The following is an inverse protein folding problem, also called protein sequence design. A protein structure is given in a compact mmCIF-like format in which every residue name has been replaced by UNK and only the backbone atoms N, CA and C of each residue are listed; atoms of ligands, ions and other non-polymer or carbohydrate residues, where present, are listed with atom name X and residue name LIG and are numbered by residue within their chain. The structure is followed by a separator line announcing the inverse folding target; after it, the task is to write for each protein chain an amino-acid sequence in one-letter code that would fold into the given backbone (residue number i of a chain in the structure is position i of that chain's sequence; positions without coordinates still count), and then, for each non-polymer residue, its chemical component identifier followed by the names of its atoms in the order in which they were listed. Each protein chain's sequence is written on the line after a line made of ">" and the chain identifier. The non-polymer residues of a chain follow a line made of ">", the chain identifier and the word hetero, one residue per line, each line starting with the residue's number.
data_IF_820236304596
#
_entry.id   IF_820236304596
#
_cell.length_a   1.000
_cell.length_b   1.000
_cell.length_c   1.000
_cell.angle_alpha   90.00
_cell.angle_beta   90.00
_cell.angle_gamma   90.00
#
_symmetry.space_group_name_H-M   'P 1'
#
loop_
_entity.id
_entity.type
_entity.pdbx_description
1 polymer ?
#
# COMPACT_ATOMS: atom_id res chain seq x y z
N UNK A 1 6.87 -24.38 -8.03
CA UNK A 1 6.07 -23.62 -8.64
C UNK A 1 6.39 -22.44 -9.94
N UNK A 2 6.57 -22.38 -10.87
CA UNK A 2 6.83 -21.38 -11.86
C UNK A 2 6.90 -20.23 -11.16
N UNK A 3 8.19 -19.63 -10.78
CA UNK A 3 8.23 -18.03 -9.98
C UNK A 3 8.64 -17.51 -11.82
N UNK A 4 7.21 -16.96 -12.42
CA UNK A 4 7.17 -15.79 -12.94
C UNK A 4 8.15 -14.42 -12.50
N UNK A 5 8.87 -13.96 -13.16
CA UNK A 5 9.54 -12.80 -13.23
C UNK A 5 8.89 -11.52 -13.12
N UNK A 6 7.20 -11.54 -13.59
CA UNK A 6 6.35 -10.43 -13.88
C UNK A 6 4.97 -11.13 -14.66
N UNK A 7 3.97 -10.17 -14.16
CA UNK A 7 2.71 -10.09 -15.37
C UNK A 7 1.48 -9.46 -14.89
N UNK A 8 1.32 -8.77 -16.03
CA UNK A 8 0.55 -7.54 -15.93
C UNK A 8 -1.03 -8.36 -16.63
N UNK A 9 -1.76 -8.15 -15.58
CA UNK A 9 -3.51 -8.47 -16.22
C UNK A 9 -4.25 -7.58 -16.22
N UNK A 10 -4.26 -6.85 -17.66
CA UNK A 10 -4.85 -5.15 -17.49
C UNK A 10 -6.49 -5.69 -17.36
N UNK A 11 -6.92 -6.53 -17.76
CA UNK A 11 -8.59 -6.68 -17.32
C UNK A 11 -8.87 -6.84 -15.97
N UNK A 12 -8.14 -6.92 -15.06
CA UNK A 12 -8.37 -7.08 -13.13
C UNK A 12 -7.41 -5.74 -12.80
N UNK A 13 -6.21 -5.36 -13.92
CA UNK A 13 -5.15 -4.38 -13.53
C UNK A 13 -4.42 -4.81 -12.11
N UNK A 14 -3.72 -5.69 -12.34
CA UNK A 14 -3.21 -6.50 -11.02
C UNK A 14 -1.91 -6.47 -12.07
N UNK A 15 -0.85 -6.06 -11.05
CA UNK A 15 0.48 -6.17 -11.23
C UNK A 15 1.03 -7.28 -10.41
N UNK A 16 1.81 -8.33 -10.62
CA UNK A 16 3.19 -8.95 -9.97
C UNK A 16 4.55 -8.13 -10.84
N UNK A 17 5.23 -8.36 -9.68
CA UNK A 17 6.98 -8.76 -10.33
C UNK A 17 8.11 -9.03 -9.29
N UNK A 18 8.92 -9.61 -9.46
CA UNK A 18 9.71 -10.27 -8.15
C UNK A 18 11.48 -9.64 -8.91
N UNK A 19 12.61 -9.94 -7.74
CA UNK A 19 13.41 -8.89 -8.38
C UNK A 19 14.36 -10.19 -9.03
N UNK A 20 14.56 -10.96 -8.61
CA UNK A 20 14.97 -12.48 -9.51
C UNK A 20 13.80 -13.34 -10.41
N UNK A 21 13.56 -13.79 -11.85
CA UNK A 21 13.03 -14.77 -12.50
C UNK A 21 13.53 -16.20 -12.00
N UNK A 22 12.28 -17.23 -11.83
CA UNK A 22 13.45 -18.42 -11.73
C UNK A 22 13.45 -18.74 -9.61
N UNK A 23 13.72 -17.47 -8.82
CA UNK A 23 13.80 -17.82 -7.53
C UNK A 23 12.92 -16.80 -6.49
N UNK A 24 12.69 -17.23 -5.73
CA UNK A 24 12.23 -16.62 -4.33
C UNK A 24 12.65 -15.26 -3.74
N UNK A 25 14.16 -15.52 -4.17
CA UNK A 25 15.04 -14.59 -3.25
C UNK A 25 14.88 -13.51 -3.65
N UNK A 26 15.36 -12.31 -2.69
CA UNK A 26 14.85 -10.68 -3.07
C UNK A 26 13.44 -10.52 -2.90
N UNK A 27 13.34 -9.14 -3.27
CA UNK A 27 11.83 -8.75 -3.19
C UNK A 27 10.62 -8.75 -4.23
N UNK A 28 9.76 -9.07 -3.75
CA UNK A 28 8.80 -9.03 -4.94
C UNK A 28 7.49 -8.25 -4.39
N UNK A 29 7.00 -7.50 -5.23
CA UNK A 29 5.46 -6.81 -5.20
C UNK A 29 4.63 -7.26 -6.37
N UNK A 30 3.41 -7.17 -5.33
CA UNK A 30 1.98 -7.76 -5.96
C UNK A 30 1.23 -6.04 -5.88
N UNK A 31 0.68 -5.46 -7.13
CA UNK A 31 -0.12 -4.03 -7.06
C UNK A 31 -1.59 -4.45 -7.52
N UNK A 32 -2.59 -3.67 -7.13
CA UNK A 32 -4.34 -3.67 -7.50
C UNK A 32 -4.34 -2.45 -8.51
N UNK A 33 -5.19 -2.00 -9.31
CA UNK A 33 -5.69 -0.93 -9.05
C UNK A 33 -7.41 -1.27 -9.49
N UNK A 34 -7.90 -1.38 -10.40
CA UNK A 34 -9.12 -2.05 -10.24
C UNK A 34 -10.43 -1.21 -9.82
N UNK A 35 -11.51 -1.87 -9.62
CA UNK A 35 -12.49 -1.24 -8.86
C UNK A 35 -13.16 -1.70 -7.45
N UNK A 36 -13.95 -1.21 -6.51
CA UNK A 36 -14.86 -1.51 -5.90
C UNK A 36 -15.61 -2.38 -5.91
N UNK A 37 -15.80 -2.79 -7.35
CA UNK A 37 -16.98 -3.57 -7.64
C UNK A 37 -16.93 -4.61 -8.09
N UNK A 38 -15.84 -5.74 -7.65
CA UNK A 38 -15.25 -7.09 -7.57
C UNK A 38 -15.95 -7.93 -7.42
N UNK A 39 -16.34 -9.06 -7.26
CA UNK A 39 -16.75 -10.30 -6.56
C UNK A 39 -15.59 -10.26 -5.73
N UNK A 40 -16.61 -10.41 -4.61
CA UNK A 40 -15.71 -10.42 -3.00
C UNK A 40 -14.66 -9.18 -2.59
N UNK A 41 -14.87 -8.21 -3.15
CA UNK A 41 -14.07 -7.01 -3.68
C UNK A 41 -14.07 -6.77 -1.56
N UNK A 42 -13.00 -6.35 -1.32
CA UNK A 42 -12.73 -5.15 -0.28
C UNK A 42 -12.57 -3.34 -0.69
N UNK A 43 -12.67 -2.71 -0.02
CA UNK A 43 -12.25 -0.96 -0.10
C UNK A 43 -10.77 -0.88 -0.59
N UNK A 44 -10.02 -1.72 -1.66
CA UNK A 44 -8.92 -1.92 -1.72
C UNK A 44 -8.00 -1.22 -2.48
N UNK A 45 -8.65 -0.54 -3.69
CA UNK A 45 -8.12 0.06 -4.69
C UNK A 45 -6.49 1.21 -4.76
N UNK A 46 -5.33 0.45 -5.37
CA UNK A 46 -4.23 0.79 -5.13
C UNK A 46 -3.24 0.19 -3.87
N UNK A 47 -4.18 -1.07 -3.58
CA UNK A 47 -3.15 -1.74 -2.30
C UNK A 47 -1.84 -2.38 -3.25
N UNK A 48 -1.08 -2.81 -2.63
CA UNK A 48 -0.15 -3.61 -2.55
C UNK A 48 0.60 -4.04 -1.32
N UNK A 49 1.15 -5.60 -2.18
CA UNK A 49 2.08 -6.32 -1.51
C UNK A 49 3.77 -6.61 -1.26
N UNK A 50 4.11 -6.41 -0.66
CA UNK A 50 5.70 -6.28 -0.88
C UNK A 50 5.90 -7.77 0.02
N UNK A 51 6.75 -8.33 -0.47
CA UNK A 51 7.45 -9.91 -0.02
C UNK A 51 8.93 -9.92 0.08
N UNK A 52 9.85 -10.50 0.83
CA UNK A 52 11.23 -10.83 1.17
C UNK A 52 11.23 -12.19 0.96
N UNK A 53 12.45 -12.49 0.30
CA UNK A 53 12.39 -14.42 0.17
C UNK A 53 11.15 -15.46 -0.22
N UNK A 54 10.20 -14.72 -0.39
CA UNK A 54 8.79 -15.26 -0.65
C UNK A 54 7.85 -15.11 0.48
N UNK A 55 8.30 -14.69 1.49
CA UNK A 55 7.73 -14.32 2.90
C UNK A 55 7.04 -12.95 2.66
N UNK A 56 5.32 -12.86 2.69
CA UNK A 56 5.05 -11.00 2.40
C UNK A 56 5.28 -10.72 3.76
N UNK A 57 5.46 -9.30 3.54
CA UNK A 57 5.90 -8.79 4.87
C UNK A 57 4.80 -7.20 5.00
N UNK A 58 4.79 -6.40 3.88
CA UNK A 58 3.29 -5.45 3.53
C UNK A 58 2.51 -6.37 2.98
N UNK A 59 1.21 -6.87 3.26
CA UNK A 59 0.31 -7.59 3.19
C UNK A 59 -0.89 -6.83 2.76
N UNK A 60 -1.94 -7.62 2.41
CA UNK A 60 -3.23 -8.01 2.35
C UNK A 60 -3.60 -8.92 3.05
N UNK A 61 -4.46 -8.51 4.06
CA UNK A 61 -5.10 -9.09 5.33
C UNK A 61 -5.72 -10.27 4.89
N UNK A 62 -6.51 -10.22 4.03
CA UNK A 62 -7.48 -11.42 3.60
C UNK A 62 -8.57 -11.37 4.31
N UNK A 63 -9.76 -12.09 4.06
CA UNK A 63 -11.23 -12.20 4.54
C UNK A 63 -11.57 -12.99 5.86
N UNK A 64 -11.99 -12.65 6.96
CA UNK A 64 -12.59 -13.48 7.90
C UNK A 64 -12.96 -14.34 7.64
N UNK A 65 -13.43 -15.54 8.35
CA UNK A 65 -14.56 -16.21 8.42
C UNK A 65 -16.41 -15.52 8.19
N UNK A 66 -16.40 -16.28 6.85
CA UNK A 66 -18.01 -15.57 6.21
C UNK A 66 -18.97 -15.18 7.30
N UNK A 67 -19.74 -14.68 7.10
CA UNK A 67 -20.80 -14.00 8.24
C UNK A 67 -22.44 -13.58 7.56
N UNK A 68 -23.03 -13.46 7.81
CA UNK A 68 -24.28 -12.92 7.48
C UNK A 68 -23.76 -11.59 6.79
N UNK A 69 -23.37 -10.20 7.48
CA UNK A 69 -22.42 -9.19 6.89
C UNK A 69 -21.17 -9.16 5.85
N UNK A 70 -21.22 -10.17 5.67
CA UNK A 70 -20.21 -10.66 4.29
C UNK A 70 -20.98 -10.47 2.71
N UNK A 71 -22.05 -11.01 3.01
CA UNK A 71 -23.03 -10.82 1.92
C UNK A 71 -24.53 -9.79 2.13
N UNK A 72 -24.00 -9.14 3.07
CA UNK A 72 -25.25 -7.87 3.64
C UNK A 72 -24.48 -6.02 3.19
N UNK A 73 -25.85 -5.42 3.43
CA UNK A 73 -25.35 -3.89 3.43
C UNK A 73 -24.28 -3.88 4.76
N UNK A 74 -24.30 -4.49 5.41
CA UNK A 74 -22.95 -4.38 6.84
C UNK A 74 -21.86 -4.84 6.32
N UNK A 75 -21.10 -5.33 5.07
CA UNK A 75 -20.00 -6.04 4.34
C UNK A 75 -18.58 -4.66 4.87
N UNK A 76 -19.13 -3.63 4.70
CA UNK A 76 -18.16 -3.06 4.94
C UNK A 76 -18.11 -2.29 6.48
N UNK A 77 -18.60 -2.68 7.31
CA UNK A 77 -18.68 -2.96 8.69
C UNK A 77 -17.74 -3.70 9.49
N UNK A 78 -17.14 -4.96 8.04
CA UNK A 78 -15.99 -5.53 8.80
C UNK A 78 -14.77 -4.84 8.28
N UNK A 79 -13.87 -4.89 9.61
CA UNK A 79 -12.60 -4.12 9.33
C UNK A 79 -11.79 -4.63 8.24
N UNK A 80 -11.40 -5.78 7.75
CA UNK A 80 -10.86 -6.37 6.45
C UNK A 80 -11.71 -5.73 5.31
N UNK A 81 -12.73 -5.48 5.33
CA UNK A 81 -13.23 -4.57 4.43
C UNK A 81 -13.06 -3.36 4.45
N UNK A 82 -12.30 -2.47 5.21
CA UNK A 82 -12.35 -0.80 5.41
C UNK A 82 -10.84 -0.42 4.73
N UNK A 83 -11.11 0.69 3.69
CA UNK A 83 -9.51 0.84 3.28
C UNK A 83 -8.33 1.16 4.33
N UNK A 84 -9.10 1.85 5.57
CA UNK A 84 -7.82 1.53 6.83
C UNK A 84 -7.04 0.43 7.24
N UNK A 85 -7.46 -0.82 6.64
CA UNK A 85 -6.61 -1.46 6.60
C UNK A 85 -6.45 -2.30 5.60
N UNK A 86 -6.03 -1.51 4.42
CA UNK A 86 -5.58 -1.78 3.53
C UNK A 86 -4.00 -1.14 3.75
N UNK A 87 -3.16 -1.34 2.39
CA UNK A 87 -2.16 0.15 2.09
C UNK A 87 -2.52 1.10 0.96
N UNK A 88 -2.81 1.81 1.90
CA UNK A 88 -4.06 2.68 1.70
C UNK A 88 -3.73 3.73 2.01
N UNK A 89 -3.82 5.43 1.27
CA UNK A 89 -4.25 6.65 2.06
C UNK A 89 -5.30 6.60 2.63
N UNK A 90 -5.54 8.05 3.72
CA UNK A 90 -6.50 8.35 4.16
C UNK A 90 -6.69 10.06 4.24
N UNK A 91 -7.48 10.48 4.08
CA UNK A 91 -7.77 12.28 4.03
C UNK A 91 -8.84 12.92 5.07
N UNK A 92 -8.78 12.91 5.89
CA UNK A 92 -9.31 13.40 6.98
C UNK A 92 -10.51 12.29 7.58
N UNK A 93 -10.14 10.77 6.93
CA UNK A 93 -10.61 9.75 7.70
C UNK A 93 -11.92 9.17 7.05
N UNK A 94 -12.01 9.57 5.54
CA UNK A 94 -12.78 9.49 4.37
C UNK A 94 -11.50 8.08 4.15
N UNK A 95 -12.34 6.65 3.90
CA UNK A 95 -12.05 5.57 3.35
C UNK A 95 -12.54 5.35 1.76
N UNK A 96 -12.51 4.56 1.15
CA UNK A 96 -12.45 4.08 -0.70
C UNK A 96 -13.74 4.01 -0.40
N UNK A 97 -15.08 4.14 -1.41
CA UNK A 97 -16.41 4.05 -0.92
C UNK A 97 -16.59 2.62 -2.02
N UNK A 98 -17.61 1.74 -1.79
CA UNK A 98 -18.08 0.52 -2.55
C UNK A 98 -18.53 0.72 -3.40
N UNK A 99 -18.76 -0.28 -4.55
CA UNK A 99 -19.18 0.00 -5.95
C UNK A 99 -17.88 0.02 -7.00
N UNK A 100 -18.66 -0.36 -8.50
CA UNK A 100 -18.29 -0.24 -9.86
C UNK A 100 -17.26 1.00 -10.17
N UNK A 101 -18.18 2.16 -9.83
CA UNK A 101 -18.04 3.41 -9.84
C UNK A 101 -16.92 4.00 -9.38
N UNK A 102 -16.23 2.93 -7.71
CA UNK A 102 -15.32 3.47 -7.16
C UNK A 102 -14.11 2.84 -7.42
N UNK A 103 -12.99 3.47 -8.30
CA UNK A 103 -12.11 2.69 -8.93
C UNK A 103 -10.57 3.25 -9.18
N UNK A 104 -9.75 2.94 -9.75
CA UNK A 104 -8.87 3.71 -9.95
C UNK A 104 -9.27 4.52 -11.66
N UNK A 105 -8.09 5.40 -11.83
CA UNK A 105 -8.30 6.37 -13.31
C UNK A 105 -6.87 5.99 -13.93
N UNK A 106 -6.74 6.22 -14.95
CA UNK A 106 -5.79 6.30 -16.01
C UNK A 106 -4.15 5.25 -15.58
N UNK A 107 -5.00 3.78 -15.40
CA UNK A 107 -3.62 3.09 -15.11
C UNK A 107 -2.88 2.72 -16.04
N UNK A 108 -1.83 2.67 -15.80
CA UNK A 108 -0.32 2.14 -16.80
C UNK A 108 0.42 1.64 -16.36
N UNK A 109 0.92 0.42 -17.37
CA UNK A 109 1.81 -0.46 -16.57
C UNK A 109 3.30 -0.41 -17.62
N UNK A 110 4.07 -0.25 -17.11
CA UNK A 110 5.63 -0.28 -18.08
C UNK A 110 6.30 -1.46 -17.60
N UNK A 111 6.63 -2.30 -18.21
CA UNK A 111 7.50 -3.80 -17.97
C UNK A 111 8.77 -3.97 -19.25
N UNK A 112 9.63 -3.43 -18.33
CA UNK A 112 11.46 -3.75 -18.71
C UNK A 112 11.66 -5.05 -17.67
N UNK A 113 12.99 -5.43 -18.45
CA UNK A 113 13.69 -6.75 -18.00
C UNK A 113 14.38 -5.62 -16.35
N UNK A 114 14.64 -4.85 -16.18
CA UNK A 114 15.75 -4.39 -15.31
C UNK A 114 14.25 -3.23 -14.35
N UNK A 115 12.96 -3.31 -15.06
CA UNK A 115 12.10 -2.02 -14.35
C UNK A 115 11.16 -2.21 -14.79
N UNK A 116 10.08 -2.78 -13.46
CA UNK A 116 8.59 -2.76 -13.49
C UNK A 116 8.05 -1.57 -12.82
N UNK A 117 7.10 -1.24 -13.38
CA UNK A 117 6.61 0.36 -12.78
C UNK A 117 4.99 0.08 -13.25
N UNK A 118 4.28 0.53 -12.02
CA UNK A 118 2.68 0.33 -12.60
C UNK A 118 2.16 1.87 -11.84
N UNK A 119 1.21 3.10 -12.46
CA UNK A 119 0.99 4.33 -12.26
C UNK A 119 -0.75 3.88 -11.96
N UNK A 120 -1.10 5.07 -11.40
CA UNK A 120 -2.72 4.61 -11.18
C UNK A 120 -3.56 6.49 -10.27
N UNK A 121 -4.36 6.76 -10.60
CA UNK A 121 -4.99 7.67 -9.96
C UNK A 121 -6.05 6.87 -9.11
N UNK A 122 -6.15 7.54 -7.57
CA UNK A 122 -6.99 6.50 -6.62
C UNK A 122 -8.36 7.04 -6.48
N UNK A 123 -8.23 8.80 -7.18
CA UNK A 123 -9.24 9.96 -6.38
C UNK A 123 -10.39 9.33 -6.85
N UNK A 124 -10.63 8.69 -7.93
CA UNK A 124 -12.14 7.68 -8.52
C UNK A 124 -12.26 6.71 -7.50
N UNK A 125 -11.61 6.27 -6.44
CA UNK A 125 -12.05 5.09 -5.50
C UNK A 125 -12.35 5.36 -4.02
N UNK A 126 -12.36 6.98 -3.86
CA UNK A 126 -12.83 7.90 -2.96
C UNK A 126 -14.50 8.32 -3.51
N UNK A 127 -14.82 8.73 -1.92
CA UNK A 127 -16.50 9.50 -2.18
C UNK A 127 -15.59 11.16 -2.15
N UNK A 128 -16.64 11.55 -2.97
CA UNK A 128 -16.19 13.36 -3.59
C UNK A 128 -15.97 13.98 -2.14
N UNK A 129 -16.68 13.75 -0.85
CA UNK A 129 -16.45 14.07 0.63
C UNK A 129 -14.95 14.13 1.04
N UNK A 130 -14.18 13.29 0.45
CA UNK A 130 -12.86 13.32 1.13
C UNK A 130 -11.97 14.64 -0.02
N UNK A 131 -12.20 15.35 -0.68
CA UNK A 131 -12.02 16.09 -1.25
C UNK A 131 -10.71 15.85 -2.07
N UNK A 132 -10.73 14.80 -2.62
CA UNK A 132 -9.49 14.38 -3.55
C UNK A 132 -9.81 14.78 -4.75
N UNK A 133 -9.01 15.85 -5.27
CA UNK A 133 -8.71 16.02 -6.57
C UNK A 133 -8.24 15.21 -7.63
N UNK A 134 -6.58 15.00 -7.09
CA UNK A 134 -6.01 13.63 -7.48
C UNK A 134 -5.13 13.13 -6.70
N UNK A 135 -5.04 11.64 -6.90
CA UNK A 135 -4.12 10.86 -6.00
C UNK A 135 -3.48 10.30 -6.75
N UNK A 136 -2.21 10.28 -6.88
CA UNK A 136 -1.35 9.50 -7.83
C UNK A 136 -0.40 8.47 -6.80
N UNK A 137 -0.69 7.43 -7.72
CA UNK A 137 0.26 5.98 -7.38
C UNK A 137 1.40 5.79 -8.11
N UNK A 138 2.46 5.45 -7.80
CA UNK A 138 3.75 5.11 -8.70
C UNK A 138 4.08 3.90 -8.01
N UNK A 139 3.84 2.65 -8.13
CA UNK A 139 4.81 1.66 -7.63
C UNK A 139 5.52 0.78 -8.67
N UNK A 140 6.75 1.01 -8.31
CA UNK A 140 8.35 0.65 -9.35
C UNK A 140 9.02 -0.23 -8.93
N UNK A 141 9.50 -2.03 -9.06
CA UNK A 141 10.42 -2.43 -8.64
C UNK A 141 11.62 -2.53 -9.83
N UNK A 142 12.87 -2.16 -9.33
CA UNK A 142 14.39 -2.19 -10.19
C UNK A 142 14.92 -3.25 -9.34
N UNK A 143 15.01 -4.03 -10.51
CA UNK A 143 15.62 -5.64 -10.65
C UNK A 143 17.62 -5.19 -10.65
N UNK A 144 17.68 -5.48 -8.88
CA UNK A 144 19.13 -5.34 -8.58
C UNK A 144 19.71 -4.14 -9.05
N UNK A 145 19.41 -3.19 -8.87
CA UNK A 145 20.64 -2.12 -9.11
C UNK A 145 21.75 -2.39 -7.57
N UNK A 146 22.62 -1.62 -8.40
CA UNK A 146 24.27 -1.48 -7.69
C UNK A 146 24.50 -2.28 -6.12
N UNK A 147 23.96 -1.15 -5.93
CA UNK A 147 23.97 -0.88 -4.15
C UNK A 147 22.75 -1.85 -3.62
N UNK A 148 21.83 -2.45 -4.35
CA UNK A 148 20.80 -3.55 -3.22
C UNK A 148 20.44 -4.64 -4.72
N UNK A 149 21.67 -5.84 -4.42
CA UNK A 149 21.43 -6.80 -5.30
C UNK A 149 19.84 -7.77 -5.46
N UNK A 150 19.04 -7.27 -4.49
CA UNK A 150 17.81 -7.90 -4.15
C UNK A 150 16.83 -7.14 -4.39
N UNK A 151 17.09 -6.34 -5.08
CA UNK A 151 15.53 -5.28 -5.82
C UNK A 151 15.55 -4.16 -4.59
N UNK A 152 15.20 -3.22 -5.70
CA UNK A 152 14.27 -1.90 -4.53
C UNK A 152 13.13 -2.02 -5.15
N UNK A 153 12.17 -1.37 -3.79
CA UNK A 153 10.12 -1.32 -4.40
C UNK A 153 10.28 0.20 -3.82
N UNK A 154 10.58 0.93 -4.81
CA UNK A 154 9.59 2.16 -4.58
C UNK A 154 8.12 2.33 -4.72
N UNK A 155 7.49 2.75 -3.76
CA UNK A 155 6.02 3.28 -3.80
C UNK A 155 5.82 5.03 -3.84
N UNK A 156 5.91 5.67 -4.54
CA UNK A 156 5.55 7.48 -4.19
C UNK A 156 4.04 7.69 -5.06
N UNK A 157 3.44 8.73 -3.91
CA UNK A 157 2.39 9.02 -4.27
C UNK A 157 2.53 10.42 -4.11
N UNK A 158 1.65 11.30 -4.93
CA UNK A 158 1.28 12.38 -4.97
C UNK A 158 -0.12 12.89 -4.76
N UNK A 159 -1.27 13.90 -4.32
CA UNK A 159 -1.83 14.42 -4.02
C UNK A 159 -2.00 16.21 -4.31
N UNK A 160 -3.65 15.68 -4.76
CA UNK A 160 -4.00 17.61 -5.12
C UNK A 160 -5.85 17.22 -4.28
N UNK A 161 -5.75 18.27 -3.33
CA UNK A 161 -7.04 18.35 -2.32
C UNK A 161 -7.60 19.55 -3.22
N UNK A 162 -8.84 19.32 -3.48
CA UNK A 162 -9.54 20.52 -3.59
C UNK A 162 -10.26 21.41 -2.42
N UNK A 163 -10.43 20.39 -1.32
CA UNK A 163 -11.02 21.32 0.08
C UNK A 163 -10.10 21.84 0.51
N UNK A 164 -8.78 21.74 0.12
CA UNK A 164 -7.21 22.78 0.89
C UNK A 164 -6.37 21.88 1.59
N UNK A 165 -5.53 22.56 2.71
CA UNK A 165 -5.04 21.93 3.50
C UNK A 165 -5.81 20.44 4.27
N UNK A 166 -5.78 19.15 4.17
CA UNK A 166 -6.57 18.28 5.34
C UNK A 166 -6.38 18.54 6.85
N UNK A 167 -6.97 18.03 7.76
CA UNK A 167 -6.89 17.68 9.37
C UNK A 167 -6.04 16.81 9.47
N UNK A 168 -6.34 15.77 8.90
CA UNK A 168 -5.45 14.76 8.79
C UNK A 168 -5.23 14.05 7.32
N UNK A 169 -4.14 13.30 7.46
CA UNK A 169 -3.51 12.90 5.92
C UNK A 169 -2.71 11.77 6.48
N UNK A 170 -3.06 10.38 6.37
CA UNK A 170 -2.24 8.82 6.78
C UNK A 170 -1.88 8.48 5.93
N UNK A 171 -0.95 7.60 5.56
CA UNK A 171 -0.76 5.97 5.03
C UNK A 171 -1.18 5.11 5.75
N UNK A 172 -1.92 4.37 5.58
CA UNK A 172 -1.49 2.74 6.49
C UNK A 172 -0.87 1.48 5.56
N UNK A 173 -0.37 0.90 6.53
CA UNK A 173 0.20 -0.16 5.71
C UNK A 173 -0.09 -1.57 6.49
N UNK A 174 -0.55 -2.76 6.53
CA UNK A 174 -0.59 -3.92 6.85
C UNK A 174 0.67 -4.60 6.95
N UNK A 175 1.01 -5.01 8.33
CA UNK A 175 2.42 -5.37 8.24
C UNK A 175 2.26 -7.02 8.80
N UNK A 176 3.03 -7.98 8.06
CA UNK A 176 3.09 -9.24 9.04
C UNK A 176 3.97 -9.74 10.22
N UNK A 177 5.20 -8.79 10.02
CA UNK A 177 5.99 -8.82 11.02
C UNK A 177 6.04 -7.52 12.22
N UNK A 178 6.79 -7.52 13.22
CA UNK A 178 6.75 -6.81 14.00
C UNK A 178 7.44 -5.70 13.42
N UNK A 179 7.13 -4.60 13.27
CA UNK A 179 7.48 -3.27 12.86
C UNK A 179 8.47 -2.19 14.07
N UNK A 180 9.18 -2.23 13.61
CA UNK A 180 10.20 -1.28 14.64
C UNK A 180 10.44 0.66 14.15
N UNK A 181 10.54 1.17 14.57
CA UNK A 181 11.35 2.44 14.08
C UNK A 181 12.58 2.62 14.76
N UNK A 182 13.29 2.59 13.74
CA UNK A 182 15.08 2.33 13.79
C UNK A 182 15.75 3.87 14.29
N UNK A 183 15.23 4.81 12.83
CA UNK A 183 15.20 5.89 13.36
C UNK A 183 14.00 6.85 12.30
N UNK A 184 14.05 8.07 12.80
CA UNK A 184 12.83 9.04 12.38
C UNK A 184 12.89 8.77 10.02
N UNK A 185 11.92 8.28 9.73
CA UNK A 185 12.13 8.09 7.83
C UNK A 185 12.51 6.77 7.84
N UNK A 186 12.51 5.85 8.51
CA UNK A 186 13.19 4.22 8.74
C UNK A 186 12.39 3.51 9.38
N UNK A 187 11.45 2.92 8.98
CA UNK A 187 10.56 1.29 9.96
C UNK A 187 11.49 -0.26 9.14
N UNK A 188 11.80 -1.58 10.19
CA UNK A 188 12.03 -2.01 10.27
C UNK A 188 10.72 -3.35 9.85
N UNK A 189 10.77 -4.12 9.60
CA UNK A 189 9.85 -5.40 9.32
C UNK A 189 10.44 -6.37 9.47
N UNK A 190 10.13 -7.28 10.73
CA UNK A 190 10.80 -8.80 10.84
C UNK A 190 10.29 -9.03 9.49
N UNK A 191 10.76 -10.77 9.09
CA UNK A 191 10.65 -12.09 8.35
C UNK A 191 11.16 -12.84 8.14
N UNK A 192 11.15 -14.05 8.11
CA UNK A 192 11.83 -15.36 8.58
C UNK A 192 13.44 -14.94 7.64
N UNK A 193 14.39 -14.87 8.95
CA UNK A 193 16.17 -14.99 8.37
C UNK A 193 16.39 -13.49 8.01
N UNK A 194 15.38 -12.55 7.65
CA UNK A 194 15.65 -11.22 7.13
C UNK A 194 14.76 -10.29 7.47
N UNK A 195 14.78 -8.68 6.97
CA UNK A 195 14.38 -8.31 7.62
C UNK A 195 14.02 -7.17 5.92
N UNK A 196 12.64 -6.27 6.47
CA UNK A 196 12.15 -5.50 5.54
C UNK A 196 13.09 -4.08 5.66
N UNK A 197 13.48 -3.14 5.40
CA UNK A 197 13.86 -1.92 5.52
C UNK A 197 12.96 -0.93 4.46
N UNK A 198 12.16 -0.08 5.22
CA UNK A 198 11.06 0.59 4.55
C UNK A 198 11.49 2.24 4.70
N UNK A 199 12.30 2.64 3.96
CA UNK A 199 12.69 4.74 4.39
C UNK A 199 11.16 4.62 3.93
N UNK A 200 10.91 5.99 4.72
CA UNK A 200 9.69 7.33 3.93
C UNK A 200 9.81 8.49 4.42
N UNK A 201 9.34 9.54 3.52
CA UNK A 201 10.01 10.62 3.39
C UNK A 201 8.57 11.32 2.68
N UNK A 202 8.46 12.39 2.86
CA UNK A 202 7.16 13.55 2.46
C UNK A 202 7.43 14.81 2.23
N UNK A 203 7.34 15.59 1.28
CA UNK A 203 7.50 17.30 0.68
C UNK A 203 5.63 17.49 0.88
N UNK A 204 5.62 19.06 0.98
CA UNK A 204 4.42 19.34 -0.01
C UNK A 204 4.65 20.72 -0.36
N UNK A 205 3.93 21.10 -1.54
CA UNK A 205 4.27 22.29 -1.83
C UNK A 205 3.55 23.80 -1.40
N UNK A 206 4.49 24.33 -0.69
CA UNK A 206 4.21 26.05 -0.63
C UNK A 206 3.49 26.76 -1.88
N UNK A 207 2.78 27.88 -1.50
CA UNK A 207 2.58 28.84 -2.56
C UNK A 207 3.46 29.20 -3.41
N UNK A 208 4.97 29.44 -2.89
CA UNK A 208 6.44 29.63 -3.22
C UNK A 208 7.11 28.95 -4.46
N UNK A 209 6.55 27.76 -4.38
CA UNK A 209 6.83 27.10 -4.90
C UNK A 209 8.28 25.78 -4.13
N UNK A 210 8.78 26.41 -3.32
CA UNK A 210 9.68 25.49 -2.30
C UNK A 210 8.95 24.30 -1.50
N UNK A 211 9.55 23.26 -1.87
CA UNK A 211 9.40 21.80 -1.51
C UNK A 211 9.59 21.70 0.40
N UNK A 212 9.04 22.10 0.70
CA UNK A 212 8.97 21.98 2.45
C UNK A 212 9.04 20.17 2.90
N UNK A 213 9.64 20.00 3.94
CA UNK A 213 9.98 18.63 4.41
C UNK A 213 8.40 18.20 5.32
N UNK A 214 8.06 17.46 4.77
CA UNK A 214 6.77 17.19 6.10
C UNK A 214 7.12 15.66 6.67
N UNK A 215 6.98 15.87 8.16
CA UNK A 215 7.02 14.80 9.09
C UNK A 215 6.29 13.98 8.64
N UNK A 216 6.52 12.26 8.64
CA UNK A 216 5.52 11.50 8.94
C UNK A 216 5.79 10.97 9.88
N UNK A 217 4.44 11.02 11.06
CA UNK A 217 4.59 10.25 12.42
C UNK A 217 4.22 8.47 12.18
N UNK A 218 4.86 7.51 12.59
CA UNK A 218 4.47 5.91 12.95
C UNK A 218 3.54 5.82 14.03
N UNK A 219 2.59 5.49 13.38
CA UNK A 219 1.69 5.35 14.92
C UNK A 219 1.60 3.40 14.29
N UNK A 220 1.90 2.82 15.55
CA UNK A 220 1.85 1.05 14.93
C UNK A 220 0.97 0.43 16.11
N UNK A 221 0.21 0.01 15.46
CA UNK A 221 -1.04 -0.85 16.28
C UNK A 221 -0.71 -2.69 16.37
N UNK A 222 -1.03 -3.08 16.83
CA UNK A 222 -1.36 -3.93 16.87
C UNK A 222 -2.70 -4.78 17.06
N UNK A 223 -2.99 -5.53 15.83
CA UNK A 223 -4.65 -5.87 15.82
C UNK A 223 -4.61 -7.56 16.33
N UNK A 224 -5.28 -8.34 17.35
CA UNK A 224 -5.33 -8.94 17.51
C UNK A 224 -6.09 -9.85 16.31
N UNK A 225 -6.06 -11.31 15.88
CA UNK A 225 -6.70 -11.75 15.35
C UNK A 225 -7.40 -13.12 15.77
N UNK A 226 -8.71 -12.74 15.90
CA UNK A 226 -9.68 -14.01 16.51
C UNK A 226 -10.23 -14.64 15.98
N UNK A 227 -9.94 -14.40 14.51
CA UNK A 227 -10.36 -15.19 13.47
C UNK A 227 -9.77 -16.31 13.28
N UNK A 228 -10.80 -17.92 12.75
CA UNK A 228 -9.73 -18.94 12.63
C UNK A 228 -9.06 -18.52 11.09
N UNK A 229 -9.73 -18.60 10.37
CA UNK A 229 -8.90 -17.80 8.84
C UNK A 229 -7.81 -17.51 9.31
N UNK A 230 -7.96 -16.02 9.60
CA UNK A 230 -6.97 -15.06 10.06
C UNK A 230 -5.82 -15.69 10.66
N UNK A 231 -6.26 -16.31 12.29
CA UNK A 231 -5.24 -17.17 12.42
C UNK A 231 -4.68 -18.45 12.22
N UNK A 232 -4.55 -18.78 11.01
CA UNK A 232 -4.26 -19.82 10.60
C UNK A 232 -3.11 -19.03 9.39
N UNK A 233 -3.48 -17.79 9.07
CA UNK A 233 -2.30 -17.62 8.41
C UNK A 233 -1.30 -16.53 8.59
N UNK A 234 -1.42 -16.02 10.01
CA UNK A 234 -0.99 -14.86 10.39
C UNK A 234 -0.71 -15.12 11.92
N UNK A 235 -1.49 -16.06 12.57
CA UNK A 235 -1.51 -16.55 14.07
C UNK A 235 -2.13 -15.13 14.96
N UNK A 236 -1.87 -14.65 15.96
CA UNK A 236 -2.78 -14.32 16.98
C UNK A 236 -2.70 -13.07 16.59
N UNK A 237 -1.80 -12.29 16.11
CA UNK A 237 -1.64 -10.90 15.53
C UNK A 237 -1.57 -10.65 14.22
N UNK A 238 -1.45 -9.00 13.97
CA UNK A 238 -1.11 -8.79 12.79
C UNK A 238 -0.78 -6.95 13.53
N UNK A 239 0.02 -6.60 12.39
CA UNK A 239 0.32 -5.48 12.59
C UNK A 239 -0.58 -4.21 11.45
N UNK A 240 -0.49 -3.00 11.84
CA UNK A 240 -0.71 -2.12 11.30
C UNK A 240 -0.17 -0.76 11.87
N UNK A 241 0.71 -0.34 10.45
CA UNK A 241 1.34 1.13 10.55
C UNK A 241 0.57 1.93 10.36
N UNK A 242 0.33 3.43 10.51
CA UNK A 242 0.06 4.47 9.98
C UNK A 242 0.80 5.55 9.90
N UNK A 243 1.35 6.20 8.80
CA UNK A 243 2.31 7.19 8.64
C UNK A 243 1.35 8.66 8.55
N UNK A 244 1.11 9.36 9.53
CA UNK A 244 0.71 10.49 9.83
C UNK A 244 1.65 11.99 9.29
N UNK A 245 0.83 12.60 8.80
CA UNK A 245 1.03 13.37 7.92
C UNK A 245 1.05 15.23 8.44
N UNK A 246 1.50 15.37 9.72
CA UNK A 246 0.97 16.91 10.34
C UNK A 246 1.51 17.31 9.96
N UNK A 247 0.59 18.68 9.54
CA UNK A 247 0.57 19.99 8.92
C UNK A 247 0.98 19.43 7.05
N UNK A 248 0.13 19.13 6.91
CA UNK A 248 0.24 18.48 5.19
C UNK A 248 -0.78 19.64 4.61
N UNK A 249 0.08 20.09 3.14
CA UNK A 249 -0.85 21.26 2.55
C UNK A 249 -2.30 20.40 1.77
N UNK A 250 -2.55 21.29 0.52
CA UNK A 250 -3.50 20.61 -0.35
C UNK A 250 -2.63 19.59 -1.42
N UNK A 251 -1.49 20.45 -1.02
CA UNK A 251 -0.58 19.42 -2.40
C UNK A 251 0.84 19.06 -1.83
N UNK A 252 1.09 17.79 -2.01
CA UNK A 252 2.76 16.98 -1.81
C UNK A 252 2.33 15.70 -2.48
N UNK A 253 3.49 15.31 -1.79
CA UNK A 253 4.21 13.74 -2.23
C UNK A 253 4.72 13.39 -1.06
N UNK A 254 4.83 11.90 -0.83
CA UNK A 254 5.55 11.16 -0.20
C UNK A 254 5.70 9.90 -1.10
N UNK A 255 6.79 8.95 -0.61
CA UNK A 255 7.56 8.05 -0.86
C UNK A 255 8.09 7.11 0.20
N UNK A 256 7.59 5.93 -0.07
CA UNK A 256 8.16 4.93 0.56
C UNK A 256 9.55 3.76 -0.39
N UNK A 257 10.39 3.91 0.27
CA UNK A 257 11.43 3.32 -0.07
C UNK A 257 11.57 1.40 0.25
N UNK A 258 11.45 0.74 -0.06
CA UNK A 258 11.66 -0.67 0.13
C UNK A 258 12.91 -1.59 -0.34
N UNK A 259 14.30 -1.69 0.96
CA UNK A 259 14.71 -2.64 0.65
C UNK A 259 14.48 -3.89 1.58
N UNK A 260 15.74 -5.33 0.92
CA UNK A 260 16.10 -6.02 2.28
C UNK A 260 17.03 -6.12 2.81
N UNK A 261 16.80 -5.89 4.15
CA UNK A 261 17.66 -6.14 5.20
C UNK A 261 18.67 -7.23 5.78
N UNK A 262 19.48 -7.41 5.51
CA UNK A 262 20.40 -8.21 5.94
C UNK A 262 20.15 -8.57 7.15
#
# INVERSE_FOLDING_TARGET
>A
PALIGEAWLPDVQVLVARARTGDPRGLFVSARAGHNGDSHNHNDVGSFIVAVDGHPVIVDVGVETYSAKTFGPERYSIWTMQSGYHNLPSVDGFDQSSGRQFGAREVGCDVAPDRVSMRMNLAGAYPEESGIRDWWRVITLDRAPETAPDGVITISDSWDLASGAPHRLSLSLMVSGLPVAVAPGLLRVSSPGRALSISYSAVHHGRGGDDVALLLEPEIEEISTTDPRLQRVWGDRIWRVRLHASGALSKGEWKLVCAVHA
#
